data_IF_550182622713
#
_entry.id   IF_550182622713
#
_cell.length_a   1.000
_cell.length_b   1.000
_cell.length_c   1.000
_cell.angle_alpha   90.00
_cell.angle_beta   90.00
_cell.angle_gamma   90.00
#
_symmetry.space_group_name_H-M   'P 1'
#
loop_
_entity.id
_entity.type
_entity.pdbx_description
1 polymer ?
#
# COMPACT_ATOMS: atom_id res chain seq x y z
N UNK A 1 -9.28 21.29 -4.39
CA UNK A 1 -8.30 20.03 -3.70
C UNK A 1 -7.02 20.62 -3.06
N UNK A 2 -5.80 20.96 -3.42
CA UNK A 2 -4.98 21.72 -2.53
C UNK A 2 -4.94 22.97 -2.32
N UNK A 3 -5.29 23.53 -2.73
CA UNK A 3 -6.28 25.03 -1.86
C UNK A 3 -6.36 24.74 -0.36
N UNK A 4 -7.73 24.13 -0.83
CA UNK A 4 -8.26 23.57 0.51
C UNK A 4 -7.52 23.08 1.85
N UNK A 5 -6.31 22.38 1.19
CA UNK A 5 -5.58 21.75 2.56
C UNK A 5 -4.75 22.96 2.58
N UNK A 6 -3.97 23.46 2.11
CA UNK A 6 -3.42 24.78 2.53
C UNK A 6 -4.35 25.51 3.51
N UNK A 7 -5.21 25.83 3.26
CA UNK A 7 -6.80 26.91 3.77
C UNK A 7 -6.70 26.02 5.27
N UNK A 8 -6.50 24.49 5.55
CA UNK A 8 -6.53 23.66 6.76
C UNK A 8 -5.34 23.87 7.07
N UNK A 9 -4.75 24.17 6.77
CA UNK A 9 -3.41 23.55 7.53
C UNK A 9 -2.77 25.22 8.12
N UNK A 10 -3.37 26.05 7.46
CA UNK A 10 -3.45 27.68 7.88
C UNK A 10 -4.27 27.80 9.61
N UNK A 11 -4.99 27.14 9.81
CA UNK A 11 -5.89 26.94 10.65
C UNK A 11 -5.40 25.79 12.11
N UNK A 12 -4.32 24.81 11.90
CA UNK A 12 -3.70 24.23 12.33
C UNK A 12 -2.83 24.67 12.80
N UNK A 13 -2.37 25.56 14.26
CA UNK A 13 -0.74 25.94 14.40
C UNK A 13 0.06 25.19 15.05
N UNK A 14 -0.54 24.21 15.64
CA UNK A 14 0.33 22.62 16.17
C UNK A 14 1.06 22.27 15.04
N UNK A 15 0.71 21.92 14.24
CA UNK A 15 1.00 21.22 13.08
C UNK A 15 2.23 22.07 12.48
N UNK A 16 1.56 23.35 12.23
CA UNK A 16 2.59 24.39 11.79
C UNK A 16 3.95 25.06 12.36
N UNK A 17 3.57 24.20 14.28
CA UNK A 17 4.81 24.61 14.90
C UNK A 17 5.89 23.34 14.72
N UNK A 18 5.11 22.49 14.88
CA UNK A 18 5.97 20.76 14.00
C UNK A 18 6.71 20.66 13.27
N UNK A 19 6.27 21.74 12.31
CA UNK A 19 7.17 21.74 10.97
C UNK A 19 7.76 22.94 10.76
N UNK A 20 7.85 23.56 11.88
CA UNK A 20 8.90 24.82 11.66
C UNK A 20 8.41 25.72 10.50
N UNK A 21 6.88 26.26 10.62
CA UNK A 21 6.21 27.13 9.84
C UNK A 21 5.20 27.83 10.27
N UNK A 22 5.37 29.25 10.15
CA UNK A 22 3.74 30.11 10.40
C UNK A 22 3.18 29.89 8.83
N UNK A 23 1.97 30.38 9.18
CA UNK A 23 0.82 30.32 8.55
C UNK A 23 1.40 31.60 7.66
N UNK A 24 1.69 32.72 7.80
CA UNK A 24 2.24 33.78 7.06
C UNK A 24 3.55 32.48 5.63
N UNK A 25 3.96 31.63 6.08
CA UNK A 25 5.39 31.26 5.56
C UNK A 25 4.57 30.06 4.53
N UNK A 26 3.32 29.76 4.89
CA UNK A 26 2.71 29.08 3.25
C UNK A 26 2.90 29.16 1.99
N UNK A 27 3.53 28.20 1.86
CA UNK A 27 3.78 28.29 -0.37
C UNK A 27 2.15 28.45 -0.66
N UNK A 28 2.17 28.93 -1.78
CA UNK A 28 0.90 29.06 -2.78
C UNK A 28 0.67 27.97 -3.10
N UNK A 29 -0.64 27.55 -2.88
CA UNK A 29 -0.95 25.89 -3.70
C UNK A 29 -0.13 25.33 -5.25
N UNK A 30 -0.26 26.59 -5.99
CA UNK A 30 0.70 25.94 -7.14
C UNK A 30 1.98 25.72 -7.15
N UNK A 31 2.81 26.31 -6.08
CA UNK A 31 3.65 25.34 -5.26
C UNK A 31 3.74 23.84 -5.04
N UNK A 32 2.53 23.49 -4.12
CA UNK A 32 2.58 22.27 -3.56
C UNK A 32 1.94 21.43 -4.80
N UNK A 33 1.28 22.15 -5.86
CA UNK A 33 1.12 21.38 -7.18
C UNK A 33 2.49 20.75 -8.07
N UNK A 34 3.29 21.78 -7.84
CA UNK A 34 4.28 21.98 -8.78
C UNK A 34 5.28 20.54 -8.05
N UNK A 35 5.63 20.93 -6.54
CA UNK A 35 5.93 20.10 -5.97
C UNK A 35 5.48 18.25 -6.29
N UNK A 36 4.27 17.93 -6.16
CA UNK A 36 4.23 16.59 -6.02
C UNK A 36 3.90 16.12 -7.71
N UNK A 37 4.47 16.92 -8.63
CA UNK A 37 4.32 16.62 -10.20
C UNK A 37 6.15 16.11 -10.47
N UNK A 38 7.29 16.94 -8.95
CA UNK A 38 8.33 16.81 -9.06
C UNK A 38 9.17 15.32 -8.70
N UNK A 39 8.05 15.22 -7.53
CA UNK A 39 8.30 14.30 -6.31
C UNK A 39 8.40 13.26 -7.13
N UNK A 40 10.06 12.21 -7.08
CA UNK A 40 10.07 11.07 -7.32
C UNK A 40 9.22 10.10 -6.38
N UNK A 41 8.46 8.90 -7.25
CA UNK A 41 7.69 7.94 -5.93
C UNK A 41 8.71 7.38 -5.32
N UNK A 42 9.96 6.94 -5.96
CA UNK A 42 10.67 6.54 -4.73
C UNK A 42 11.24 7.37 -3.42
N UNK A 43 10.62 8.55 -3.38
CA UNK A 43 11.54 9.56 -2.09
C UNK A 43 10.01 9.06 -1.40
N UNK A 44 8.60 9.38 -2.11
CA UNK A 44 7.40 8.94 -1.36
C UNK A 44 7.92 7.42 -0.67
N UNK A 45 8.64 6.36 -1.23
CA UNK A 45 8.64 4.82 -0.64
C UNK A 45 9.39 5.27 0.33
N UNK A 46 10.30 5.86 0.44
CA UNK A 46 11.29 6.49 1.28
C UNK A 46 10.36 7.07 2.89
N UNK A 47 9.70 7.89 2.48
CA UNK A 47 9.14 8.33 3.41
C UNK A 47 8.32 8.06 4.46
N UNK A 48 7.29 7.15 3.11
CA UNK A 48 6.25 6.21 4.02
C UNK A 48 7.57 5.18 4.60
N UNK A 49 8.48 4.76 4.36
CA UNK A 49 8.98 3.54 4.91
C UNK A 49 9.36 4.20 6.40
N UNK A 50 10.26 5.44 6.42
CA UNK A 50 10.53 5.80 7.81
C UNK A 50 8.96 6.29 8.52
N UNK A 51 8.29 6.38 7.78
CA UNK A 51 7.09 6.96 8.84
C UNK A 51 6.74 5.15 9.51
N UNK A 52 6.90 4.08 8.46
CA UNK A 52 6.03 3.20 8.95
C UNK A 52 7.46 2.21 9.96
N UNK A 53 8.58 2.92 10.30
CA UNK A 53 9.58 2.36 11.21
C UNK A 53 9.46 3.68 12.58
N UNK A 54 8.81 4.28 12.85
CA UNK A 54 8.20 4.10 13.98
C UNK A 54 7.00 4.00 14.77
N UNK A 55 6.27 3.06 13.98
CA UNK A 55 5.33 2.41 14.55
C UNK A 55 5.87 1.20 14.73
N UNK A 56 5.38 0.32 15.80
CA UNK A 56 6.20 -0.94 16.15
C UNK A 56 5.18 -2.53 15.41
N UNK A 57 6.05 -2.69 14.40
CA UNK A 57 5.66 -3.67 13.56
C UNK A 57 5.68 -5.06 13.88
N UNK A 58 4.35 -5.30 14.37
CA UNK A 58 4.09 -6.51 14.96
C UNK A 58 4.12 -8.29 14.40
N UNK A 59 4.60 -7.85 13.14
CA UNK A 59 4.68 -9.02 11.95
C UNK A 59 3.51 -9.53 11.43
N UNK A 60 2.57 -8.50 11.45
CA UNK A 60 1.33 -8.90 10.68
C UNK A 60 0.78 -7.34 10.18
N UNK A 61 0.25 -8.19 8.59
CA UNK A 61 -0.49 -6.98 7.64
C UNK A 61 -1.28 -7.61 6.96
N UNK A 62 -2.25 -6.43 6.56
CA UNK A 62 -3.31 -6.23 6.04
C UNK A 62 -3.03 -6.01 4.01
N UNK A 63 -3.09 -6.75 3.16
CA UNK A 63 -3.11 -6.19 1.75
C UNK A 63 -4.78 -6.31 1.10
N UNK A 64 -4.92 -4.84 0.74
CA UNK A 64 -5.76 -4.58 -0.02
C UNK A 64 -5.18 -3.42 -1.41
N UNK A 65 -6.02 -4.02 -2.05
CA UNK A 65 -6.04 -2.98 -3.62
C UNK A 65 -7.38 -2.00 -3.97
N UNK A 66 -7.17 -0.44 -4.29
CA UNK A 66 -8.23 0.11 -4.66
C UNK A 66 -7.43 0.31 -5.93
N UNK A 67 -9.09 0.75 -6.95
CA UNK A 67 -8.61 1.23 -7.88
C UNK A 67 -9.29 2.62 -8.13
N UNK A 68 -8.19 3.94 -8.90
CA UNK A 68 -8.65 5.33 -9.38
C UNK A 68 -8.35 5.25 -10.66
N UNK A 69 -9.69 6.11 -11.07
CA UNK A 69 -9.80 6.60 -12.69
C UNK A 69 -9.33 7.77 -12.45
N UNK A 70 -8.09 7.77 -13.25
CA UNK A 70 -7.17 9.02 -13.28
C UNK A 70 -8.05 10.49 -13.89
N UNK A 71 -8.68 9.72 -14.78
CA UNK A 71 -9.69 11.04 -15.18
C UNK A 71 -11.34 10.04 -15.54
N UNK A 72 -12.51 11.04 -14.83
CA UNK A 72 -13.44 10.71 -15.92
C UNK A 72 -13.55 12.06 -17.38
N UNK A 73 -12.80 11.26 -18.25
CA UNK A 73 -13.27 11.46 -19.28
C UNK A 73 -14.30 11.17 -20.42
N UNK A 74 -15.28 11.52 -20.79
CA UNK A 74 -16.36 11.25 -21.13
C UNK A 74 -16.13 10.42 -22.22
N UNK A 75 -17.17 9.28 -22.65
CA UNK A 75 -16.49 7.93 -23.34
C UNK A 75 -16.81 8.71 -25.12
N UNK A 76 -17.63 9.92 -25.31
CA UNK A 76 -17.53 10.97 -26.20
C UNK A 76 -16.43 11.21 -26.59
N UNK A 77 -15.56 11.95 -25.64
CA UNK A 77 -14.36 12.60 -25.87
C UNK A 77 -13.43 11.67 -25.94
N UNK A 78 -12.98 10.36 -25.33
CA UNK A 78 -12.21 9.13 -25.43
C UNK A 78 -12.04 9.19 -26.99
N UNK A 79 -13.20 8.61 -27.30
CA UNK A 79 -13.51 8.08 -28.89
C UNK A 79 -12.78 9.28 -29.94
N UNK A 80 -13.09 10.69 -29.63
CA UNK A 80 -12.56 11.45 -30.76
C UNK A 80 -10.95 11.37 -30.64
N UNK A 81 -10.50 11.57 -29.30
CA UNK A 81 -9.01 12.38 -29.36
C UNK A 81 -8.59 10.85 -29.15
N UNK A 82 -8.97 9.77 -29.32
CA UNK A 82 -7.92 8.31 -28.98
C UNK A 82 -7.80 8.33 -27.74
N UNK A 83 -8.09 9.54 -26.54
CA UNK A 83 -7.80 9.31 -25.15
C UNK A 83 -8.02 7.96 -24.46
N UNK A 84 -7.36 7.35 -23.90
CA UNK A 84 -7.23 5.85 -23.35
C UNK A 84 -7.15 6.35 -21.65
N UNK A 85 -8.64 6.32 -20.82
CA UNK A 85 -9.03 6.42 -19.44
C UNK A 85 -7.44 5.24 -18.92
N UNK A 86 -6.48 5.89 -18.03
CA UNK A 86 -5.77 4.98 -17.49
C UNK A 86 -6.42 4.53 -15.98
N UNK A 87 -6.93 3.25 -15.14
CA UNK A 87 -7.32 3.27 -14.33
C UNK A 87 -5.78 2.81 -13.46
N UNK A 88 -5.78 3.80 -12.45
CA UNK A 88 -4.68 3.39 -11.82
C UNK A 88 -5.16 2.17 -10.39
N UNK A 89 -4.35 0.68 -10.62
CA UNK A 89 -4.45 0.34 -9.43
C UNK A 89 -3.31 0.85 -8.66
N UNK A 90 -3.74 0.41 -6.98
CA UNK A 90 -3.53 0.92 -5.66
C UNK A 90 -3.44 0.04 -4.87
N UNK A 91 -2.39 -0.95 -4.45
CA UNK A 91 -2.18 -1.74 -3.28
C UNK A 91 -1.49 -1.39 -2.18
N UNK A 92 -2.23 -1.16 -1.12
CA UNK A 92 -1.51 -0.94 0.69
C UNK A 92 -1.19 -2.22 1.13
N UNK A 93 -0.08 -2.29 2.03
CA UNK A 93 0.45 -2.85 2.66
C UNK A 93 0.13 -2.20 4.55
N UNK A 94 -0.73 -2.53 5.23
CA UNK A 94 -1.41 -2.32 6.24
C UNK A 94 -1.01 -2.77 7.38
N UNK A 95 -0.32 -2.72 8.35
CA UNK A 95 -0.26 -3.11 9.87
C UNK A 95 -1.42 -3.38 10.81
N UNK A 96 -1.39 -4.72 10.80
CA UNK A 96 -2.82 -4.79 11.71
C UNK A 96 -2.81 -4.30 12.93
N UNK A 97 -2.14 -3.64 14.08
CA UNK A 97 -1.96 -3.26 15.51
C UNK A 97 -2.04 -1.92 15.14
N UNK A 98 -0.98 -1.27 14.60
CA UNK A 98 -1.23 0.65 14.35
C UNK A 98 -1.79 0.55 13.46
N UNK A 99 -2.48 -0.28 12.44
CA UNK A 99 -3.44 0.44 11.37
C UNK A 99 -2.75 1.34 10.51
N UNK A 100 -1.06 1.34 10.38
CA UNK A 100 -0.21 2.38 10.02
C UNK A 100 0.09 1.58 8.38
N UNK A 101 0.05 2.92 7.66
CA UNK A 101 0.32 2.39 5.97
C UNK A 101 1.99 1.91 5.69
N UNK A 102 2.36 0.70 5.99
CA UNK A 102 3.93 0.10 6.03
C UNK A 102 4.44 0.24 4.64
N UNK A 103 3.45 -0.07 3.41
CA UNK A 103 3.85 0.24 2.09
C UNK A 103 3.07 0.68 0.87
N UNK A 104 3.24 0.88 -0.27
CA UNK A 104 2.39 1.56 -1.58
C UNK A 104 2.89 1.18 -2.85
N UNK A 105 1.76 0.72 -3.57
CA UNK A 105 2.13 -0.20 -4.66
C UNK A 105 1.14 0.67 -5.86
N UNK A 106 1.46 1.64 -6.20
CA UNK A 106 0.48 1.72 -7.63
C UNK A 106 0.77 1.40 -8.71
N UNK A 107 0.04 0.92 -9.54
CA UNK A 107 0.82 0.55 -11.28
C UNK A 107 -0.60 0.93 -12.13
N UNK A 108 -0.46 1.26 -13.31
CA UNK A 108 -1.46 1.80 -14.55
C UNK A 108 -1.52 0.14 -15.36
N UNK A 109 -0.55 -0.76 -14.94
CA UNK A 109 -1.21 -2.29 -15.35
C UNK A 109 -2.15 -3.14 -14.77
N UNK A 110 -2.28 -4.35 -15.19
CA UNK A 110 -3.51 -5.31 -14.94
C UNK A 110 -2.54 -6.25 -14.15
N UNK A 111 -0.76 -5.92 -13.48
CA UNK A 111 -0.20 -6.83 -13.10
C UNK A 111 -0.29 -7.37 -11.91
N UNK A 112 0.10 -8.71 -11.07
CA UNK A 112 -0.48 -9.11 -9.99
C UNK A 112 0.03 -8.55 -8.73
N UNK A 113 -0.40 -7.99 -8.28
CA UNK A 113 -0.30 -7.31 -6.24
C UNK A 113 1.16 -7.69 -5.85
N UNK A 114 1.59 -9.16 -6.10
CA UNK A 114 2.59 -9.65 -5.63
C UNK A 114 4.00 -8.98 -5.03
N UNK A 115 4.22 -7.78 -5.41
CA UNK A 115 5.71 -7.04 -5.08
C UNK A 115 5.81 -6.35 -3.63
N UNK A 116 4.43 -6.33 -3.02
CA UNK A 116 4.15 -5.27 -1.80
C UNK A 116 4.68 -6.37 -0.64
N UNK A 117 4.73 -8.03 -0.55
CA UNK A 117 4.32 -9.29 0.61
C UNK A 117 5.49 -9.51 1.11
N UNK A 118 6.68 -8.71 0.81
CA UNK A 118 8.01 -9.21 1.44
C UNK A 118 8.66 -8.81 3.17
N UNK A 119 7.69 -7.61 3.56
CA UNK A 119 8.09 -7.27 4.89
C UNK A 119 7.76 -7.63 6.33
N UNK A 120 6.87 -8.79 5.62
CA UNK A 120 6.26 -9.33 7.00
C UNK A 120 5.71 -10.70 6.96
N UNK A 121 5.75 -10.91 8.45
CA UNK A 121 5.76 -12.86 8.65
C UNK A 121 4.49 -13.22 8.69
N UNK A 122 3.35 -12.53 8.25
CA UNK A 122 1.69 -13.08 8.52
C UNK A 122 1.57 -11.72 7.50
N UNK A 123 0.20 -12.15 6.26
CA UNK A 123 -0.43 -11.56 5.42
C UNK A 123 -2.04 -11.88 5.41
N UNK A 124 -2.85 -10.85 5.85
CA UNK A 124 -3.96 -10.55 5.77
C UNK A 124 -4.52 -10.55 4.96
N UNK A 125 -5.37 -11.16 3.64
CA UNK A 125 -6.40 -10.51 2.32
C UNK A 125 -7.26 -10.83 1.97
N UNK A 126 -7.87 -10.12 1.22
CA UNK A 126 -9.35 -10.67 0.86
C UNK A 126 -9.73 -11.93 0.00
N UNK A 127 -11.21 -12.36 0.02
CA UNK A 127 -11.47 -13.22 -0.92
C UNK A 127 -10.80 -13.33 -2.70
N UNK A 128 -10.55 -12.11 -3.23
CA UNK A 128 -9.91 -11.53 -4.26
C UNK A 128 -8.62 -12.32 -4.50
N UNK A 129 -7.94 -12.74 -3.32
CA UNK A 129 -6.26 -12.69 -3.27
C UNK A 129 -6.24 -14.50 -3.16
N UNK A 130 -7.32 -14.94 -3.22
CA UNK A 130 -6.81 -16.74 -3.30
C UNK A 130 -6.94 -17.28 -4.32
N UNK A 131 -5.36 -17.10 -4.58
CA UNK A 131 -4.65 -17.33 -5.92
C UNK A 131 -3.66 -18.62 -4.85
N UNK A 132 -3.64 -19.79 -5.65
CA UNK A 132 -2.41 -20.87 -5.17
C UNK A 132 -1.03 -20.31 -5.60
N UNK A 133 -0.70 -19.65 -6.60
CA UNK A 133 0.68 -18.75 -6.85
C UNK A 133 1.04 -17.77 -6.00
N UNK A 134 -0.15 -17.17 -5.86
CA UNK A 134 0.10 -15.94 -4.32
C UNK A 134 1.09 -16.54 -2.79
N UNK A 135 -0.28 -18.08 -2.43
CA UNK A 135 0.24 -18.28 -1.54
C UNK A 135 1.50 -19.40 -1.60
N UNK A 136 2.06 -20.08 -2.09
CA UNK A 136 2.87 -20.31 -2.88
C UNK A 136 4.30 -19.92 -2.69
N UNK A 137 3.99 -18.53 -3.81
CA UNK A 137 5.45 -17.29 -2.78
C UNK A 137 5.21 -17.33 -2.06
N UNK A 138 4.22 -16.53 -0.97
CA UNK A 138 4.24 -16.04 0.14
C UNK A 138 4.44 -17.08 0.87
N UNK A 139 4.66 -18.92 0.84
CA UNK A 139 5.07 -19.48 1.56
C UNK A 139 7.15 -19.75 1.40
N UNK A 140 7.22 -19.67 -0.24
CA UNK A 140 8.76 -19.26 -0.07
C UNK A 140 9.78 -18.59 0.46
N UNK A 141 8.78 -17.73 0.80
CA UNK A 141 9.37 -15.78 1.30
C UNK A 141 9.19 -16.57 2.60
N UNK A 142 8.57 -17.46 3.57
CA UNK A 142 8.28 -17.30 5.01
C UNK A 142 7.24 -17.02 5.49
N UNK A 143 6.66 -16.33 4.91
CA UNK A 143 5.62 -15.30 4.94
C UNK A 143 4.01 -16.21 5.08
N UNK A 144 3.61 -16.46 6.19
CA UNK A 144 1.99 -17.08 6.45
C UNK A 144 1.05 -16.54 5.88
N UNK A 145 0.60 -16.76 4.97
CA UNK A 145 -0.84 -16.53 4.27
C UNK A 145 -2.09 -16.55 5.00
N UNK A 146 -2.68 -15.44 5.28
CA UNK A 146 -4.29 -15.30 6.03
C UNK A 146 -5.61 -14.82 5.30
N UNK A 147 -5.84 -15.60 4.27
CA UNK A 147 -6.42 -15.31 2.80
C UNK A 147 -7.60 -16.29 3.40
N UNK A 148 -8.47 -15.98 2.65
CA UNK A 148 -9.77 -17.23 2.78
C UNK A 148 -10.10 -17.47 1.69
N UNK A 149 -10.31 -18.75 1.43
CA UNK A 149 -10.30 -19.47 0.33
C UNK A 149 -11.60 -19.52 -0.56
N UNK A 150 -11.66 -19.52 -2.00
CA UNK A 150 -12.88 -19.53 -2.82
C UNK A 150 -13.32 -20.37 -2.55
N UNK A 151 -14.60 -20.40 -2.64
CA UNK A 151 -15.62 -21.65 -1.91
C UNK A 151 -16.15 -22.06 -3.38
N UNK A 152 -15.13 -22.45 -4.28
CA UNK A 152 -15.87 -22.79 -5.87
C UNK A 152 -15.63 -24.86 -5.50
N UNK A 153 -14.88 -24.92 -4.30
CA UNK A 153 -14.86 -26.44 -4.22
C UNK A 153 -15.03 -26.95 -3.17
N UNK A 154 -15.84 -27.90 -2.17
CA UNK A 154 -16.06 -28.66 -1.30
C UNK A 154 -14.91 -28.34 -0.11
N UNK A 155 -13.82 -29.18 -1.01
CA UNK A 155 -12.95 -28.97 0.24
C UNK A 155 -11.97 -27.32 -0.03
N UNK A 156 -12.42 -26.46 -0.22
CA UNK A 156 -12.09 -24.90 -0.08
C UNK A 156 -13.18 -24.34 1.25
N UNK A 157 -14.27 -25.17 1.14
CA UNK A 157 -15.41 -24.92 2.02
C UNK A 157 -14.76 -25.47 3.64
N UNK A 158 -14.45 -26.30 3.55
CA UNK A 158 -13.77 -27.25 4.85
C UNK A 158 -12.75 -26.58 5.60
N UNK A 159 -11.17 -26.19 4.45
CA UNK A 159 -10.56 -25.14 4.81
C UNK A 159 -11.04 -23.89 5.59
N UNK A 160 -11.86 -23.64 4.85
CA UNK A 160 -12.53 -22.03 5.70
C UNK A 160 -12.55 -22.27 6.77
N UNK A 161 -13.75 -23.58 6.81
CA UNK A 161 -14.20 -23.83 8.05
C UNK A 161 -13.46 -24.41 9.40
N UNK A 162 -11.70 -24.99 9.08
CA UNK A 162 -11.16 -25.26 9.78
C UNK A 162 -10.17 -24.46 10.40
N UNK A 163 -10.33 -22.92 9.60
CA UNK A 163 -9.18 -22.05 10.02
C UNK A 163 -10.16 -21.16 10.55
N UNK A 164 -11.53 -21.09 10.62
CA UNK A 164 -12.32 -20.50 11.06
C UNK A 164 -12.53 -20.94 13.31
N UNK A 165 -12.21 -22.30 12.98
CA UNK A 165 -12.36 -23.15 14.32
C UNK A 165 -11.06 -22.60 14.52
N UNK A 166 -9.76 -22.47 14.33
CA UNK A 166 -8.52 -22.39 14.86
C UNK A 166 -8.08 -21.45 15.20
N UNK A 167 -7.95 -21.00 17.09
CA UNK A 167 -7.97 -19.80 17.94
C UNK A 167 -6.51 -19.17 16.76
N UNK A 168 -6.62 -17.34 17.03
CA UNK A 168 -5.65 -16.76 16.71
C UNK A 168 -4.90 -17.18 18.01
N UNK A 169 -3.45 -17.85 17.49
CA UNK A 169 -2.64 -17.66 18.26
C UNK A 169 -1.20 -16.74 18.24
N UNK A 170 -1.49 -15.92 19.09
CA UNK A 170 -0.38 -15.08 18.89
C UNK A 170 1.35 -16.02 19.03
N UNK A 171 2.38 -15.94 17.96
CA UNK A 171 3.68 -16.27 17.97
C UNK A 171 4.29 -15.63 19.09
N UNK A 172 4.85 -16.56 19.72
CA UNK A 172 5.98 -15.96 20.64
C UNK A 172 6.59 -14.93 20.13
N UNK A 173 7.15 -13.60 20.54
CA UNK A 173 7.80 -12.72 20.30
C UNK A 173 9.24 -12.43 20.01
N UNK A 174 9.75 -13.66 19.78
CA UNK A 174 11.33 -14.21 19.53
C UNK A 174 11.88 -14.36 18.45
N UNK A 175 11.35 -14.40 17.48
CA UNK A 175 11.94 -14.34 15.87
C UNK A 175 11.11 -13.96 15.03
N UNK A 176 11.41 -12.12 14.92
CA UNK A 176 10.98 -11.64 13.86
C UNK A 176 12.63 -11.96 12.74
N UNK A 177 12.17 -11.93 11.13
CA UNK A 177 13.18 -11.67 10.67
C UNK A 177 13.60 -10.61 10.66
N UNK A 178 15.21 -10.64 10.51
CA UNK A 178 15.70 -9.81 10.93
C UNK A 178 15.64 -8.42 9.47
N UNK A 179 15.26 -6.96 9.35
CA UNK A 179 15.17 -6.66 8.01
C UNK A 179 16.62 -6.54 7.36
N UNK A 180 16.07 -7.46 6.36
CA UNK A 180 16.88 -7.85 5.03
C UNK A 180 17.32 -6.27 4.97
N UNK A 181 18.50 -5.76 4.73
CA UNK A 181 19.19 -4.74 4.38
C UNK A 181 19.51 -5.55 3.17
N UNK A 182 18.20 -4.64 2.11
CA UNK A 182 18.31 -4.99 0.47
C UNK A 182 19.49 -3.73 0.23
N UNK A 183 20.26 -4.48 -0.20
CA UNK A 183 21.38 -4.26 -0.91
C UNK A 183 21.11 -3.01 -2.40
N UNK A 184 21.80 -2.10 -2.67
CA UNK A 184 21.80 -0.72 -3.29
C UNK A 184 22.29 -1.88 -4.73
N UNK A 185 21.66 -2.59 -5.49
CA UNK A 185 21.48 -2.79 -7.01
C UNK A 185 20.22 -2.32 -7.50
N UNK A 186 20.90 -0.52 -8.14
CA UNK A 186 19.98 -0.21 -8.71
C UNK A 186 20.03 -1.14 -10.28
N UNK A 187 19.04 -2.07 -10.81
CA UNK A 187 18.48 -2.22 -12.06
C UNK A 187 17.45 -1.69 -12.79
N UNK A 188 18.51 0.05 -13.23
CA UNK A 188 17.71 0.79 -13.69
C UNK A 188 16.97 -0.15 -15.05
N UNK A 189 15.87 -0.20 -15.59
CA UNK A 189 15.27 -0.28 -16.67
C UNK A 189 14.34 0.59 -16.79
N UNK A 190 14.50 1.38 -17.76
CA UNK A 190 13.13 2.33 -18.50
C UNK A 190 12.06 1.97 -18.90
N UNK A 191 10.91 2.46 -18.37
CA UNK A 191 9.90 2.77 -19.36
C UNK A 191 9.00 3.34 -18.70
#
# INVERSE_FOLDING_TARGET
MYRETLDLLSEMPQILGEIGLDSADLPDHLTLVKWFDRIKTALWRVLLRLSAQLHDPSGHAAIDATFFHRETASKHYCRRTNYRVQTLKTTALVGTESHAILDVHCTTEKTHDTQLSWQVARLTADKGYDWMELREKLCEDDVRPVIKHREIVPKCVVHNIKRAVTPWNHPPSGDLPRPIQLDIHTRSRNA
#
